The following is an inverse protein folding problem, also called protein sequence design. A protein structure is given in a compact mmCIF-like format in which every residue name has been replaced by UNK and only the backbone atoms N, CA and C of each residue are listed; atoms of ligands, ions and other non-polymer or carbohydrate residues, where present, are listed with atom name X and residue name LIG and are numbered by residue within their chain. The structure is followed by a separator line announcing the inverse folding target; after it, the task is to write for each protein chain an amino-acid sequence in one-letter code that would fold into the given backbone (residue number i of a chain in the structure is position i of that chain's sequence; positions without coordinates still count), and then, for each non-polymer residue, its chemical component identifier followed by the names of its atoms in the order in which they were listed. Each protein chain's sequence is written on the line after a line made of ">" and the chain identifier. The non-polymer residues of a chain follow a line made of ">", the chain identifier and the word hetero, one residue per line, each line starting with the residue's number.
data_IF_939652879307
#
_entry.id   IF_939652879307
#
_cell.length_a   1.000
_cell.length_b   1.000
_cell.length_c   1.000
_cell.angle_alpha   90.00
_cell.angle_beta   90.00
_cell.angle_gamma   90.00
#
_symmetry.space_group_name_H-M   'P 1'
#
loop_
_entity.id
_entity.type
_entity.pdbx_description
1 polymer ?
#
# COMPACT_ATOMS: atom_id res chain seq x y z
N UNK A 1 -12.10 0.58 -20.73
CA UNK A 1 -11.54 0.50 -19.57
C UNK A 1 -11.97 1.06 -18.54
N UNK A 2 -12.92 0.29 -17.50
CA UNK A 2 -13.85 1.37 -16.45
C UNK A 2 -12.39 1.41 -15.26
N UNK A 3 -12.93 2.98 -14.58
CA UNK A 3 -11.77 3.19 -13.76
C UNK A 3 -12.82 2.47 -12.32
N UNK A 4 -12.07 1.71 -11.89
CA UNK A 4 -12.69 0.50 -10.60
C UNK A 4 -11.39 0.40 -9.76
N UNK A 5 -11.61 -0.01 -8.80
CA UNK A 5 -10.58 -0.31 -7.67
C UNK A 5 -11.09 -2.00 -7.51
N UNK A 6 -10.08 -2.67 -7.87
CA UNK A 6 -10.67 -4.30 -7.64
C UNK A 6 -10.20 -5.29 -6.35
N UNK A 7 -10.99 -5.52 -5.81
CA UNK A 7 -10.60 -6.24 -4.16
C UNK A 7 -10.11 -7.71 -4.56
N UNK A 8 -8.90 -7.86 -4.76
CA UNK A 8 -8.22 -8.82 -5.20
C UNK A 8 -7.82 -9.42 -3.60
N UNK A 9 -7.04 -10.92 -3.78
CA UNK A 9 -6.49 -11.21 -2.13
C UNK A 9 -5.74 -10.30 -1.75
N UNK A 10 -4.93 -9.86 -2.24
CA UNK A 10 -3.99 -8.58 -1.58
C UNK A 10 -4.46 -7.93 -0.88
N UNK A 11 -5.45 -7.13 -1.51
CA UNK A 11 -6.19 -5.83 -0.97
C UNK A 11 -7.21 -6.32 -0.06
N UNK A 12 -7.65 -7.47 0.16
CA UNK A 12 -8.27 -8.35 1.20
C UNK A 12 -7.69 -8.32 2.44
N UNK A 13 -6.22 -8.93 2.37
CA UNK A 13 -5.26 -8.78 3.23
C UNK A 13 -4.82 -7.87 3.79
N UNK A 14 -4.65 -6.60 3.00
CA UNK A 14 -4.28 -5.23 3.74
C UNK A 14 -5.41 -4.75 4.45
N UNK A 15 -6.16 -4.56 3.59
CA UNK A 15 -7.51 -4.36 4.81
C UNK A 15 -7.46 -5.07 5.89
N UNK A 16 -7.55 -6.02 5.87
CA UNK A 16 -7.70 -7.16 7.50
C UNK A 16 -7.37 -6.53 8.68
N UNK A 17 -5.54 -6.66 8.11
CA UNK A 17 -4.34 -6.16 9.00
C UNK A 17 -4.45 -5.23 9.10
N UNK A 18 -5.15 -3.76 8.87
CA UNK A 18 -5.29 -2.53 9.01
C UNK A 18 -6.01 -2.46 9.32
N UNK A 19 -7.43 -3.03 9.57
CA UNK A 19 -8.38 -3.47 10.46
C UNK A 19 -7.73 -3.62 11.48
N UNK A 20 -7.44 -4.74 12.03
CA UNK A 20 -6.56 -5.49 12.90
C UNK A 20 -6.20 -4.14 14.10
N UNK A 21 -5.30 -3.87 13.33
CA UNK A 21 -4.17 -2.67 14.42
C UNK A 21 -4.85 -1.69 14.75
N UNK A 22 -6.24 -0.68 13.49
CA UNK A 22 -6.61 -0.02 14.14
C UNK A 22 -7.72 -0.18 15.02
N UNK A 23 -8.32 -1.94 15.35
CA UNK A 23 -9.27 -1.56 16.55
C UNK A 23 -8.55 -2.42 17.98
N UNK A 24 -6.92 -2.52 17.67
CA UNK A 24 -6.51 -2.88 19.60
C UNK A 24 -6.68 -1.89 20.03
N UNK A 25 -6.33 -2.33 21.75
CA UNK A 25 -6.17 -1.32 22.51
C UNK A 25 -5.38 -0.35 22.52
N UNK A 26 -5.56 0.75 22.86
CA UNK A 26 -4.55 1.50 22.77
C UNK A 26 -3.57 1.34 24.05
N UNK A 27 -2.21 1.41 24.03
CA UNK A 27 -1.21 1.00 25.25
C UNK A 27 -0.47 -0.54 24.36
N UNK A 28 -1.71 -1.28 23.32
CA UNK A 28 -0.32 -2.35 22.65
C UNK A 28 -0.21 -1.53 21.27
N UNK A 29 0.59 -2.60 21.08
CA UNK A 29 1.41 -2.44 19.20
C UNK A 29 0.37 -2.34 18.49
N UNK A 30 0.68 -1.77 17.21
CA UNK A 30 -0.23 -1.31 16.50
C UNK A 30 0.18 -1.22 14.91
N UNK A 31 1.25 -1.69 14.89
CA UNK A 31 2.22 -1.81 13.49
C UNK A 31 2.27 -2.72 12.65
N UNK A 32 1.82 -2.49 11.50
CA UNK A 32 1.61 -3.60 10.28
C UNK A 32 2.73 -3.18 9.48
N UNK A 33 3.37 -4.52 8.69
CA UNK A 33 4.13 -4.35 7.56
C UNK A 33 3.71 -4.73 6.65
N UNK A 34 4.18 -4.35 5.50
CA UNK A 34 3.31 -4.60 3.84
C UNK A 34 4.46 -4.69 2.85
N UNK A 35 4.91 -6.36 2.29
CA UNK A 35 5.81 -6.09 1.46
C UNK A 35 5.39 -6.72 0.28
N UNK A 36 6.46 -6.44 -0.80
CA UNK A 36 6.50 -7.56 -2.14
C UNK A 36 7.34 -7.09 -2.85
N UNK A 37 7.63 -8.02 -4.08
CA UNK A 37 8.16 -7.44 -5.62
C UNK A 37 7.29 -6.25 -6.02
N UNK A 38 8.10 -5.34 -7.09
CA UNK A 38 7.31 -4.28 -7.13
C UNK A 38 5.74 -4.84 -8.50
N UNK A 39 5.17 -3.72 -8.28
CA UNK A 39 4.08 -4.50 -9.62
C UNK A 39 2.84 -4.88 -8.71
N UNK A 40 2.50 -5.29 -7.66
CA UNK A 40 1.35 -6.48 -6.94
C UNK A 40 0.51 -5.34 -6.34
N UNK A 41 0.32 -3.75 -6.83
CA UNK A 41 -0.28 -2.90 -6.01
C UNK A 41 -0.31 -2.37 -4.66
N UNK A 42 0.83 -2.29 -3.98
CA UNK A 42 0.62 -1.89 -2.87
C UNK A 42 0.07 -0.53 -2.53
N UNK A 43 0.98 0.13 -3.54
CA UNK A 43 0.45 1.78 -3.23
C UNK A 43 -0.68 1.70 -3.92
N UNK A 44 -0.83 1.33 -4.47
CA UNK A 44 -2.39 1.71 -5.49
C UNK A 44 -3.59 1.28 -3.84
N UNK A 45 -3.09 0.13 -3.28
CA UNK A 45 -3.88 -0.09 -2.04
C UNK A 45 -4.03 0.72 -0.93
N UNK A 46 -2.80 0.85 -0.47
CA UNK A 46 -2.74 2.22 0.32
C UNK A 46 -3.68 3.37 -0.22
N UNK A 47 -3.33 3.89 -1.21
CA UNK A 47 -3.74 5.52 -1.37
C UNK A 47 -5.36 5.26 -1.52
N UNK A 48 -6.09 3.78 -2.01
CA UNK A 48 -7.43 3.73 -1.80
C UNK A 48 -8.07 3.82 -0.41
N UNK A 49 -6.97 3.03 -0.02
CA UNK A 49 -7.32 2.89 1.87
C UNK A 49 -7.29 4.15 2.64
N UNK A 50 -6.45 5.00 2.32
CA UNK A 50 -6.38 6.13 2.79
C UNK A 50 -7.26 7.20 2.67
N UNK A 51 -8.13 7.47 1.32
CA UNK A 51 -8.96 8.19 0.92
C UNK A 51 -10.00 7.50 1.26
N UNK A 52 -10.19 6.63 1.70
CA UNK A 52 -11.80 6.05 2.42
C UNK A 52 -11.70 6.10 3.63
N UNK A 53 -10.77 6.10 4.59
CA UNK A 53 -10.86 5.58 6.05
C UNK A 53 -10.05 7.16 6.64
N UNK A 54 -9.89 7.92 5.89
CA UNK A 54 -9.11 8.96 6.67
C UNK A 54 -7.83 8.97 7.30
N UNK A 55 -7.12 7.85 6.53
CA UNK A 55 -5.60 7.84 7.00
C UNK A 55 -4.96 8.70 6.22
N UNK A 56 -3.82 9.39 6.98
CA UNK A 56 -2.35 9.77 5.95
C UNK A 56 -1.61 8.82 5.21
N UNK A 57 -1.24 9.13 4.31
CA UNK A 57 -0.45 8.74 3.29
C UNK A 57 1.24 9.05 2.99
N UNK A 58 1.84 8.86 3.53
CA UNK A 58 3.48 9.46 3.40
C UNK A 58 3.87 8.89 1.97
N UNK A 59 4.96 8.89 1.40
CA UNK A 59 5.41 8.42 0.30
C UNK A 59 6.86 8.64 0.50
N UNK A 60 7.78 8.19 1.47
CA UNK A 60 9.22 8.10 1.81
C UNK A 60 10.15 8.67 0.54
N UNK A 61 11.20 9.75 0.82
CA UNK A 61 12.00 9.82 -0.29
C UNK A 61 13.61 9.37 0.35
N UNK A 62 14.21 9.09 -0.59
CA UNK A 62 15.79 8.71 -0.43
C UNK A 62 17.00 10.00 0.64
N UNK A 63 16.10 11.27 0.52
CA UNK A 63 16.93 12.34 0.78
C UNK A 63 15.79 12.55 2.10
N UNK A 64 14.92 12.10 2.86
CA UNK A 64 13.84 12.30 4.10
C UNK A 64 14.59 12.29 5.28
N UNK A 65 14.78 13.36 5.67
CA UNK A 65 15.35 13.26 7.32
C UNK A 65 14.05 12.79 8.38
N UNK A 66 14.50 12.45 9.32
CA UNK A 66 13.46 12.53 10.47
C UNK A 66 12.61 13.65 10.59
N UNK A 67 13.30 14.68 10.53
CA UNK A 67 12.57 15.69 10.69
C UNK A 67 11.05 16.47 9.49
N UNK A 68 12.27 16.49 8.20
CA UNK A 68 11.42 16.22 7.45
C UNK A 68 10.04 15.20 7.14
N UNK A 69 10.37 13.93 7.84
CA UNK A 69 9.30 13.08 7.82
C UNK A 69 7.92 13.54 8.58
N UNK A 70 8.75 14.44 10.04
CA UNK A 70 7.62 15.09 10.98
C UNK A 70 6.67 16.20 10.31
N UNK A 71 7.55 16.93 9.33
CA UNK A 71 7.17 17.81 8.59
C UNK A 71 5.80 17.71 7.97
N UNK A 72 5.62 16.47 7.19
CA UNK A 72 5.01 15.80 5.90
C UNK A 72 3.57 15.44 7.21
N UNK A 73 4.28 14.79 8.15
CA UNK A 73 3.33 14.31 9.17
C UNK A 73 2.17 15.14 9.58
N UNK A 74 2.76 16.22 10.16
CA UNK A 74 1.86 17.33 10.51
C UNK A 74 1.23 17.96 9.61
N UNK A 75 2.02 18.29 8.13
CA UNK A 75 0.97 18.94 7.23
C UNK A 75 -0.26 18.16 6.55
N UNK A 76 -0.36 16.71 6.39
CA UNK A 76 -0.93 16.02 6.12
C UNK A 76 -2.21 15.64 7.15
N UNK A 77 -1.45 16.17 8.22
CA UNK A 77 -2.72 16.19 10.05
C UNK A 77 -3.49 17.37 10.05
N UNK A 78 -3.21 18.69 8.93
CA UNK A 78 -3.69 19.88 8.45
C UNK A 78 -2.99 21.31 9.07
N UNK A 79 -1.62 21.14 9.81
CA UNK A 79 -1.36 21.73 10.33
C UNK A 79 -0.21 22.54 10.01
N UNK A 80 0.44 23.91 10.39
CA UNK A 80 1.80 24.07 10.19
C UNK A 80 2.90 23.60 10.71
N UNK A 81 4.05 23.16 9.87
CA UNK A 81 4.96 22.60 10.73
C UNK A 81 5.78 23.82 11.92
N UNK A 82 6.16 22.95 13.10
CA UNK A 82 7.05 24.41 13.89
C UNK A 82 8.01 24.19 13.73
N UNK A 83 8.93 25.16 14.05
CA UNK A 83 10.17 25.46 13.42
C UNK A 83 11.21 24.83 14.24
N UNK A 84 11.39 24.24 15.11
CA UNK A 84 12.62 23.43 16.09
C UNK A 84 11.57 22.45 16.21
N UNK A 85 12.44 21.31 15.75
CA UNK A 85 12.52 19.94 15.80
C UNK A 85 11.59 19.05 17.16
N UNK A 86 12.13 19.53 18.58
CA UNK A 86 11.27 19.14 19.47
C UNK A 86 9.73 19.70 19.20
N UNK A 87 9.35 20.88 19.08
CA UNK A 87 8.26 21.88 19.09
C UNK A 87 8.05 21.19 17.57
N UNK A 88 7.98 20.35 16.76
CA UNK A 88 7.29 19.84 15.76
C UNK A 88 7.19 18.13 15.83
N UNK A 89 7.60 17.65 16.91
CA UNK A 89 7.94 16.56 17.01
C UNK A 89 6.84 16.37 18.48
N UNK A 90 6.97 16.67 19.51
CA UNK A 90 5.32 17.50 20.62
C UNK A 90 4.05 17.79 19.66
N UNK A 91 4.11 18.72 18.83
CA UNK A 91 2.92 18.84 17.60
C UNK A 91 2.37 17.84 16.95
N UNK A 92 3.41 16.71 16.49
CA UNK A 92 2.97 15.85 15.62
C UNK A 92 2.13 14.92 16.56
N UNK A 93 2.60 14.30 17.74
CA UNK A 93 2.03 13.83 18.92
C UNK A 93 0.80 14.23 19.30
N UNK A 94 0.71 15.36 19.47
CA UNK A 94 -0.64 16.03 20.40
C UNK A 94 -1.62 16.24 18.87
N UNK A 95 -1.80 16.79 17.93
CA UNK A 95 -2.45 16.09 16.85
C UNK A 95 -2.67 14.86 16.66
N UNK A 96 -2.22 13.94 16.73
CA UNK A 96 -2.21 12.26 16.90
C UNK A 96 -2.75 11.59 17.66
N UNK A 97 -2.58 12.17 19.21
CA UNK A 97 -3.31 11.92 20.70
C UNK A 97 -4.66 12.93 20.50
N UNK A 98 -5.29 13.70 20.14
CA UNK A 98 -6.51 14.58 19.84
C UNK A 98 -6.97 13.99 18.36
N UNK A 99 -6.71 13.60 17.34
CA UNK A 99 -7.46 13.03 16.32
C UNK A 99 -6.18 12.01 16.06
N UNK A 100 -6.86 10.67 16.53
CA UNK A 100 -5.88 9.30 16.18
C UNK A 100 -6.52 9.18 14.56
N UNK A 101 -5.41 9.28 13.75
CA UNK A 101 -5.44 8.90 12.72
C UNK A 101 -4.61 7.55 11.75
N UNK A 102 -4.71 6.91 11.12
CA UNK A 102 -3.52 6.02 10.85
C UNK A 102 -2.46 6.26 10.07
N UNK A 103 -1.12 6.32 10.26
CA UNK A 103 -0.42 6.54 8.98
C UNK A 103 0.49 5.68 8.35
N UNK A 104 -0.01 5.97 6.51
CA UNK A 104 1.10 4.73 6.03
C UNK A 104 1.88 5.47 5.19
N UNK A 105 3.27 4.71 5.53
CA UNK A 105 4.85 5.00 4.74
C UNK A 105 4.85 4.18 3.58
N UNK A 106 4.77 4.93 2.48
CA UNK A 106 5.20 4.15 1.33
C UNK A 106 6.64 4.31 0.92
N UNK A 107 7.16 3.47 0.47
CA UNK A 107 8.79 2.83 -0.13
C UNK A 107 9.04 3.25 1.56
N UNK A 108 9.19 2.96 1.99
CA UNK A 108 10.37 2.65 3.59
C UNK A 108 11.45 2.22 3.03
N UNK A 109 11.84 1.54 2.04
CA UNK A 109 13.00 1.10 2.58
C UNK A 109 14.10 1.65 2.29
N UNK A 110 13.35 3.52 1.26
CA UNK A 110 14.77 4.32 1.38
C UNK A 110 15.51 4.92 2.65
N UNK A 111 14.71 4.56 4.00
CA UNK A 111 15.07 5.05 5.11
C UNK A 111 15.49 3.75 6.29
N UNK A 112 15.35 2.52 5.48
CA UNK A 112 15.44 1.15 6.19
C UNK A 112 17.47 1.36 6.59
N UNK A 113 17.95 2.20 6.13
CA UNK A 113 19.17 2.09 6.57
C UNK A 113 19.68 3.52 7.47
N UNK A 114 18.46 4.26 7.76
CA UNK A 114 18.78 5.58 8.68
C UNK A 114 17.75 5.19 10.05
N UNK A 115 18.51 4.75 11.44
CA UNK A 115 18.63 4.50 12.43
C UNK A 115 17.87 5.70 13.43
N UNK A 116 18.22 6.69 12.70
CA UNK A 116 17.14 8.21 13.27
C UNK A 116 15.50 8.08 12.95
N UNK A 117 15.56 8.04 11.83
CA UNK A 117 13.82 7.94 11.07
C UNK A 117 13.30 6.78 11.90
N UNK A 118 14.20 5.68 11.89
CA UNK A 118 13.24 4.26 12.36
C UNK A 118 13.21 4.60 13.84
N UNK A 119 13.91 4.95 15.16
CA UNK A 119 13.57 5.43 16.16
C UNK A 119 12.88 6.38 16.37
N UNK A 120 12.52 7.61 15.74
CA UNK A 120 11.73 8.57 15.72
C UNK A 120 10.19 8.36 15.25
N UNK A 121 9.91 7.10 14.33
CA UNK A 121 8.95 6.77 14.36
C UNK A 121 8.56 5.75 15.29
N UNK A 122 9.61 4.91 16.00
CA UNK A 122 9.10 3.74 17.01
C UNK A 122 8.54 4.96 18.43
N UNK A 123 9.28 5.85 18.64
CA UNK A 123 9.05 7.30 19.94
C UNK A 123 7.62 8.31 19.51
N UNK A 124 6.92 8.41 18.10
CA UNK A 124 5.99 8.96 18.11
C UNK A 124 4.91 7.58 18.04
N UNK A 125 4.90 6.32 17.69
CA UNK A 125 4.03 5.17 17.81
C UNK A 125 3.84 5.01 19.41
N UNK A 126 4.66 5.10 20.17
CA UNK A 126 4.82 4.45 21.25
C UNK A 126 4.07 5.90 22.35
N UNK A 127 4.47 7.09 22.11
CA UNK A 127 3.69 8.26 22.69
C UNK A 127 2.38 8.87 22.02
N UNK A 128 2.09 8.74 21.14
CA UNK A 128 0.55 8.95 20.31
C UNK A 128 -0.14 7.60 20.26
N UNK A 129 0.16 6.67 20.32
CA UNK A 129 0.20 5.20 20.05
C UNK A 129 -0.95 5.19 19.21
N UNK A 130 -0.14 5.82 18.09
CA UNK A 130 -1.61 6.05 16.28
C UNK A 130 -1.05 4.60 15.58
N UNK A 131 -1.89 4.00 15.18
CA UNK A 131 -1.43 3.08 14.20
C UNK A 131 -0.90 3.19 12.81
N UNK A 132 0.35 2.41 12.49
CA UNK A 132 1.26 2.36 11.72
C UNK A 132 1.48 1.86 10.73
N UNK A 133 1.03 1.78 9.15
CA UNK A 133 1.59 1.35 8.02
C UNK A 133 2.56 1.13 7.07
N UNK A 134 3.71 0.28 7.22
CA UNK A 134 5.15 0.28 6.44
C UNK A 134 5.28 -0.39 5.22
N UNK A 135 4.65 0.38 4.17
CA UNK A 135 4.99 -0.57 2.85
C UNK A 135 6.66 -0.67 2.52
N UNK A 136 6.85 -1.49 2.11
CA UNK A 136 8.38 -1.56 1.21
C UNK A 136 8.17 -2.72 0.37
N UNK A 137 9.58 -2.73 -0.58
CA UNK A 137 9.70 -4.23 -1.42
C UNK A 137 10.66 -4.93 -0.68
N UNK A 138 10.29 -6.16 -1.56
CA UNK A 138 10.73 -7.56 -1.09
C UNK A 138 11.59 -7.94 -0.22
N UNK A 139 12.58 -6.77 0.20
CA UNK A 139 13.71 -6.49 0.91
C UNK A 139 13.14 -6.50 2.51
N UNK A 140 12.23 -5.46 2.49
CA UNK A 140 11.84 -4.42 3.23
C UNK A 140 12.05 -5.71 4.78
N UNK A 141 11.20 -6.37 4.78
CA UNK A 141 10.95 -7.12 5.99
C UNK A 141 12.36 -7.88 6.83
N UNK A 142 13.55 -8.45 5.80
CA UNK A 142 15.02 -8.37 6.19
C UNK A 142 15.31 -7.42 6.84
N UNK A 143 15.33 -6.37 6.32
CA UNK A 143 15.78 -4.80 6.51
C UNK A 143 15.32 -4.21 7.85
N UNK A 144 13.76 -4.14 8.15
CA UNK A 144 13.62 -4.13 9.53
C UNK A 144 13.70 -5.15 10.23
N UNK A 145 13.83 -6.41 10.41
CA UNK A 145 14.36 -7.04 11.32
C UNK A 145 15.58 -6.36 12.28
N UNK A 146 16.68 -5.69 11.21
CA UNK A 146 17.71 -5.75 11.84
C UNK A 146 17.47 -4.36 13.20
N UNK A 147 16.57 -3.86 13.52
CA UNK A 147 15.61 -3.10 13.93
C UNK A 147 14.39 -3.24 14.99
N UNK A 148 15.15 -4.75 16.54
CA UNK A 148 14.01 -5.36 17.00
C UNK A 148 13.35 -4.11 17.80
N UNK A 149 13.51 -3.58 18.02
CA UNK A 149 12.98 -2.45 18.92
C UNK A 149 11.36 -2.31 17.92
N UNK A 150 11.94 -2.06 16.74
CA UNK A 150 11.15 -1.63 16.09
C UNK A 150 10.00 -2.71 15.39
N UNK A 151 10.45 -4.22 14.85
CA UNK A 151 10.57 -5.20 14.17
C UNK A 151 9.30 -5.47 15.09
N UNK A 152 9.37 -5.29 16.94
CA UNK A 152 8.91 -6.42 17.59
C UNK A 152 7.27 -5.47 17.51
N UNK A 153 6.87 -4.36 17.51
CA UNK A 153 5.74 -3.65 16.98
C UNK A 153 4.87 -3.89 15.72
N UNK A 154 5.64 -4.73 15.05
CA UNK A 154 4.15 -5.47 13.71
C UNK A 154 3.84 -6.64 13.82
N UNK A 155 2.49 -6.56 14.21
CA UNK A 155 1.64 -7.28 14.96
C UNK A 155 0.82 -7.81 13.90
N UNK A 156 1.15 -7.41 12.48
CA UNK A 156 0.29 -7.92 10.97
C UNK A 156 1.92 -7.70 10.52
N UNK A 157 2.39 -9.09 9.54
CA UNK A 157 3.44 -9.17 8.75
C UNK A 157 2.59 -9.56 7.53
N UNK A 158 1.94 -9.15 6.34
CA UNK A 158 1.40 -9.17 5.17
C UNK A 158 2.36 -8.85 3.58
N UNK A 159 2.88 -10.09 3.63
CA UNK A 159 3.34 -10.45 2.00
C UNK A 159 2.04 -10.52 0.74
N UNK A 160 2.31 -9.39 -0.17
CA UNK A 160 1.71 -9.28 -1.23
C UNK A 160 2.44 -10.29 -2.29
N UNK A 161 1.38 -11.61 -2.56
CA UNK A 161 1.81 -12.40 -3.63
C UNK A 161 1.09 -11.60 -4.97
N UNK A 162 1.66 -12.84 -6.20
CA UNK A 162 1.25 -12.59 -7.65
C UNK A 162 -0.03 -13.04 -6.99
N UNK A 163 -1.10 -12.05 -8.17
CA UNK A 163 -2.16 -13.13 -8.43
C UNK A 163 -2.51 -13.85 -9.05
N UNK A 164 -3.49 -14.54 -8.68
CA UNK A 164 -3.72 -15.60 -9.26
C UNK A 164 -4.75 -16.20 -10.16
N UNK A 165 -5.30 -17.50 -10.77
CA UNK A 165 -6.28 -17.07 -12.00
C UNK A 165 -7.59 -16.35 -11.67
N UNK A 166 -7.73 -16.89 -10.19
CA UNK A 166 -9.08 -16.01 -9.72
C UNK A 166 -9.37 -14.55 -9.43
N UNK A 167 -7.83 -14.16 -9.18
CA UNK A 167 -7.91 -12.39 -9.57
C UNK A 167 -7.62 -12.14 -10.48
N UNK A 168 -7.30 -12.32 -11.75
CA UNK A 168 -7.23 -12.37 -12.88
C UNK A 168 -8.16 -12.16 -13.24
N UNK A 169 -9.67 -13.25 -13.27
CA UNK A 169 -10.79 -13.23 -13.91
C UNK A 169 -11.51 -12.22 -13.13
N UNK A 170 -11.26 -12.12 -11.96
CA UNK A 170 -11.66 -10.71 -10.84
C UNK A 170 -11.80 -9.25 -11.81
N UNK A 171 -10.03 -8.90 -12.00
CA UNK A 171 -9.79 -8.11 -12.51
C UNK A 171 -10.56 -8.33 -14.17
N UNK A 172 -10.52 -8.96 -15.12
CA UNK A 172 -11.49 -8.86 -16.34
C UNK A 172 -12.40 -8.33 -16.63
N UNK A 173 -13.17 -9.20 -15.40
CA UNK A 173 -14.76 -8.57 -15.55
C UNK A 173 -14.55 -7.31 -14.62
N UNK A 174 -14.50 -6.89 -13.74
CA UNK A 174 -14.33 -5.97 -13.31
C UNK A 174 -13.93 -4.08 -13.92
N UNK A 175 -12.67 -4.33 -14.70
CA UNK A 175 -11.76 -3.21 -15.36
C UNK A 175 -12.46 -3.08 -17.00
N UNK A 176 -12.74 -4.54 -17.38
CA UNK A 176 -13.34 -4.36 -18.98
C UNK A 176 -14.85 -4.00 -19.42
N UNK A 177 -15.42 -3.53 -20.47
CA UNK A 177 -16.58 -3.19 -20.64
C UNK A 177 -16.93 -4.30 -22.00
N UNK A 178 -15.88 -5.41 -22.48
CA UNK A 178 -15.86 -6.57 -22.66
C UNK A 178 -15.83 -8.07 -22.26
N UNK A 179 -16.69 -8.98 -22.73
CA UNK A 179 -16.56 -9.81 -22.25
C UNK A 179 -14.96 -10.62 -22.58
N UNK A 180 -14.15 -11.33 -21.41
CA UNK A 180 -13.18 -12.14 -21.75
C UNK A 180 -13.81 -13.69 -21.46
N UNK A 181 -13.25 -14.59 -22.93
CA UNK A 181 -13.68 -15.85 -22.57
C UNK A 181 -12.44 -16.83 -21.86
N UNK A 182 -12.90 -17.88 -20.88
CA UNK A 182 -11.63 -18.49 -20.54
C UNK A 182 -10.55 -18.53 -21.04
N UNK A 183 -10.26 -18.73 -22.81
CA UNK A 183 -8.91 -18.78 -22.89
C UNK A 183 -8.08 -17.53 -22.51
N UNK A 184 -8.68 -16.43 -23.23
CA UNK A 184 -8.52 -14.99 -22.87
C UNK A 184 -7.92 -14.84 -21.51
N UNK A 185 -8.14 -15.06 -20.25
CA UNK A 185 -8.38 -14.79 -19.13
C UNK A 185 -6.80 -15.95 -18.79
N UNK A 186 -6.88 -17.33 -19.24
CA UNK A 186 -5.95 -17.93 -18.99
C UNK A 186 -4.60 -17.79 -19.73
N UNK A 187 -4.93 -16.91 -21.02
CA UNK A 187 -3.83 -15.90 -21.48
C UNK A 187 -2.91 -15.03 -20.38
N UNK A 188 -3.62 -14.42 -20.29
CA UNK A 188 -3.53 -12.83 -19.27
C UNK A 188 -2.70 -13.46 -17.77
N UNK A 189 -3.10 -14.45 -17.30
CA UNK A 189 -2.88 -14.81 -16.70
C UNK A 189 -1.18 -15.44 -16.27
N UNK A 190 -0.86 -16.45 -17.65
CA UNK A 190 0.36 -16.94 -17.78
C UNK A 190 1.11 -15.38 -18.36
N UNK A 191 0.74 -14.77 -19.12
CA UNK A 191 1.68 -13.33 -19.64
C UNK A 191 2.04 -12.44 -18.66
N UNK A 192 0.80 -12.44 -17.93
CA UNK A 192 1.52 -11.29 -16.49
C UNK A 192 2.31 -12.46 -15.97
N UNK A 193 2.47 -13.05 -15.47
CA UNK A 193 3.09 -13.84 -14.61
C UNK A 193 2.64 -13.21 -13.13
N UNK A 194 0.51 -13.01 -12.96
CA UNK A 194 0.39 -12.24 -11.54
C UNK A 194 0.46 -11.04 -11.63
N UNK A 195 1.48 -10.41 -12.04
CA UNK A 195 1.85 -8.64 -11.80
C UNK A 195 0.89 -7.91 -12.40
N UNK A 196 0.04 -6.99 -11.45
CA UNK A 196 -1.07 -5.87 -12.03
C UNK A 196 -0.80 -4.97 -12.77
N UNK A 197 0.33 -4.59 -13.20
CA UNK A 197 0.74 -3.77 -14.09
C UNK A 197 0.54 -4.37 -15.52
N UNK A 198 1.15 -5.25 -15.40
CA UNK A 198 0.92 -6.25 -16.73
C UNK A 198 -0.54 -6.76 -16.86
N UNK A 199 -1.26 -7.40 -16.09
CA UNK A 199 -2.54 -7.78 -16.50
C UNK A 199 -3.33 -5.94 -16.91
N UNK A 200 -3.74 -5.25 -16.63
CA UNK A 200 -3.88 -3.98 -16.52
C UNK A 200 -3.39 -3.56 -18.23
N UNK A 201 -2.10 -3.65 -18.61
CA UNK A 201 -1.72 -3.22 -19.44
C UNK A 201 -2.31 -4.62 -20.79
N UNK A 202 -2.29 -5.99 -20.55
CA UNK A 202 -3.21 -6.68 -21.61
C UNK A 202 -4.60 -6.90 -21.80
N UNK A 203 -5.54 -6.14 -20.67
CA UNK A 203 -6.50 -5.78 -20.70
C UNK A 203 -6.92 -4.83 -21.55
N UNK A 204 -6.01 -3.82 -20.94
CA UNK A 204 -6.67 -2.18 -22.45
C UNK A 204 -5.64 -2.55 -23.53
N UNK A 205 -5.00 -3.71 -24.08
CA UNK A 205 -4.71 -3.83 -25.25
C UNK A 205 -5.65 -4.55 -25.94
N UNK A 206 -6.31 -5.49 -25.21
CA UNK A 206 -7.18 -6.42 -25.70
C UNK A 206 -8.58 -5.77 -25.41
N UNK A 207 -9.11 -4.69 -25.40
CA UNK A 207 -10.27 -3.82 -25.18
C UNK A 207 -9.91 -2.85 -26.64
N UNK A 208 -8.82 -2.74 -26.67
CA UNK A 208 -8.79 -2.23 -28.06
C UNK A 208 -8.61 -2.56 -29.30
N UNK A 209 -8.52 -3.85 -29.34
CA UNK A 209 -8.39 -5.00 -30.25
C UNK A 209 -9.52 -5.15 -30.80
N UNK A 210 -10.69 -5.66 -29.77
CA UNK A 210 -12.22 -5.97 -29.24
C UNK A 210 -13.10 -4.56 -30.00
N UNK A 211 -12.60 -3.42 -29.87
CA UNK A 211 -12.93 -2.02 -30.51
C UNK A 211 -12.74 -1.66 -31.68
N UNK A 212 -11.69 -2.51 -32.52
CA UNK A 212 -11.26 -2.08 -33.70
C UNK A 212 -12.29 -3.08 -34.52
N UNK A 213 -12.51 -4.38 -33.90
CA UNK A 213 -13.15 -5.43 -34.48
C UNK A 213 -14.75 -5.53 -34.73
N UNK A 214 -15.18 -4.32 -33.53
CA UNK A 214 -16.67 -4.47 -33.14
C UNK A 214 -17.06 -5.52 -32.20
N UNK A 215 -15.76 -6.36 -32.07
CA UNK A 215 -16.59 -7.41 -30.83
C UNK A 215 -16.97 -7.26 -29.22
N UNK A 216 -17.33 -8.24 -28.87
CA UNK A 216 -18.22 -8.33 -27.47
C UNK A 216 -17.26 -9.10 -26.87
N UNK A 217 -17.08 -9.49 -26.96
CA UNK A 217 -16.20 -10.27 -26.35
C UNK A 217 -14.03 -10.84 -27.21
N UNK A 218 -13.57 -11.31 -26.54
CA UNK A 218 -12.50 -11.43 -26.18
C UNK A 218 -11.52 -12.61 -25.84
N UNK A 219 -11.27 -13.69 -26.92
CA UNK A 219 -10.54 -14.93 -26.71
C UNK A 219 -9.02 -14.48 -26.80
N UNK A 220 -7.82 -15.93 -26.67
CA UNK A 220 -7.16 -15.84 -26.39
C UNK A 220 -6.28 -15.43 -28.04
N UNK A 221 -7.07 -15.49 -29.15
CA UNK A 221 -6.57 -15.69 -30.32
C UNK A 221 -6.33 -13.83 -30.64
N UNK A 222 -7.35 -13.25 -30.09
CA UNK A 222 -7.08 -11.63 -29.93
C UNK A 222 -5.92 -10.63 -29.12
N UNK A 223 -5.02 -11.38 -28.75
CA UNK A 223 -3.83 -11.13 -27.94
C UNK A 223 -2.60 -11.06 -28.97
N UNK A 224 -2.52 -11.81 -30.50
CA UNK A 224 -1.30 -12.05 -31.87
C UNK A 224 -1.36 -10.75 -32.10
#
# INVERSE_FOLDING_TARGET
>A
MKDKFVQTKNVRRFRGAVEHINHRLKGVERMALVFSDPGLGKTETALHYAANNSAIMIRTKKLMSGRWLLEEIVEELGASPAWRTKELFNQAVNLLGSRPRTIILDEVDYFTSDSKVIETLRDLHDIAHCPMVFIGMGQADKKLMRYTHLYDRFVEVVKFEKLDHEDVQLMCKELSDVEFLADAVDHIAFESGGTIRKIIALIHRAEKVAAANRAKSVGAKDFK
#
